data_IF_091160680215
#
_entry.id   IF_091160680215
#
_cell.length_a   1.000
_cell.length_b   1.000
_cell.length_c   1.000
_cell.angle_alpha   90.00
_cell.angle_beta   90.00
_cell.angle_gamma   90.00
#
_symmetry.space_group_name_H-M   'P 1'
#
loop_
_entity.id
_entity.type
_entity.pdbx_description
1 polymer ?
#
# COMPACT_ATOMS: atom_id res chain seq x y z
N UNK A 1 -11.19 33.36 -11.38
CA UNK A 1 -11.13 33.05 -10.08
C UNK A 1 -11.98 33.57 -8.81
N UNK A 2 -12.46 32.95 -7.69
CA UNK A 2 -13.63 33.15 -6.78
C UNK A 2 -13.23 34.22 -6.32
N UNK A 3 -14.20 35.05 -5.71
CA UNK A 3 -13.92 36.34 -5.09
C UNK A 3 -13.71 35.52 -3.45
N UNK A 4 -13.12 36.00 -2.85
CA UNK A 4 -13.29 35.50 -0.91
C UNK A 4 -14.79 35.53 -0.79
N UNK A 5 -15.73 36.17 -0.69
CA UNK A 5 -16.92 36.42 -0.24
C UNK A 5 -17.73 34.55 -1.13
N UNK A 6 -17.42 34.43 -2.22
CA UNK A 6 -18.06 33.36 -2.88
C UNK A 6 -17.23 32.07 -1.90
N UNK A 7 -15.91 31.83 -1.83
CA UNK A 7 -15.43 31.07 -1.12
C UNK A 7 -16.09 30.79 0.13
N UNK A 8 -16.17 31.79 1.08
CA UNK A 8 -16.48 32.02 2.32
C UNK A 8 -18.27 31.38 2.31
N UNK A 9 -19.02 31.75 1.20
CA UNK A 9 -20.16 31.32 1.22
C UNK A 9 -19.97 29.43 0.81
N UNK A 10 -19.41 29.24 -0.26
CA UNK A 10 -19.32 27.90 -0.58
C UNK A 10 -19.05 27.15 0.57
N UNK A 11 -17.76 27.52 1.28
CA UNK A 11 -17.36 26.69 2.67
C UNK A 11 -18.16 26.71 3.90
N UNK A 12 -19.41 27.31 4.08
CA UNK A 12 -20.46 27.74 5.03
C UNK A 12 -21.60 26.46 4.42
N UNK A 13 -21.68 26.32 2.96
CA UNK A 13 -22.75 25.89 2.44
C UNK A 13 -22.70 23.88 2.64
N UNK A 14 -21.19 24.14 2.66
CA UNK A 14 -20.03 22.48 2.87
C UNK A 14 -20.52 22.25 4.05
N UNK A 15 -20.41 23.10 5.42
CA UNK A 15 -20.57 22.45 6.51
C UNK A 15 -21.74 21.89 7.27
N UNK A 16 -22.71 23.11 6.57
CA UNK A 16 -24.28 23.42 6.74
C UNK A 16 -24.71 21.98 6.64
N UNK A 17 -24.69 21.26 5.21
CA UNK A 17 -24.55 20.54 4.73
C UNK A 17 -24.04 18.91 5.51
N UNK A 18 -23.28 19.03 6.19
CA UNK A 18 -22.45 17.91 6.62
C UNK A 18 -23.17 17.43 8.08
N UNK A 19 -23.31 15.74 7.98
CA UNK A 19 -23.50 15.15 9.60
C UNK A 19 -23.12 15.58 10.68
N UNK A 20 -23.77 15.02 11.48
CA UNK A 20 -23.31 15.63 13.07
C UNK A 20 -22.17 14.85 13.38
N UNK A 21 -22.03 13.72 12.34
CA UNK A 21 -20.43 12.72 12.83
C UNK A 21 -19.26 13.29 11.64
N UNK A 22 -19.54 13.98 10.56
CA UNK A 22 -18.55 14.61 9.71
C UNK A 22 -18.29 15.71 10.19
N UNK A 23 -19.56 16.90 10.79
CA UNK A 23 -18.86 17.94 11.59
C UNK A 23 -17.97 18.13 13.24
N UNK A 24 -18.34 16.94 13.44
CA UNK A 24 -16.95 16.66 14.95
C UNK A 24 -15.24 16.64 14.53
N UNK A 25 -15.40 16.62 13.15
CA UNK A 25 -14.31 16.87 13.12
C UNK A 25 -13.89 18.33 12.48
N UNK A 26 -14.34 19.22 12.20
CA UNK A 26 -14.54 20.69 11.87
C UNK A 26 -14.16 21.41 12.85
N UNK A 27 -15.48 21.04 13.81
CA UNK A 27 -15.79 21.52 14.88
C UNK A 27 -14.28 21.16 15.96
N UNK A 28 -13.86 20.67 15.87
CA UNK A 28 -12.90 20.29 16.70
C UNK A 28 -11.92 21.10 16.29
N UNK A 29 -11.16 21.46 14.99
CA UNK A 29 -10.17 21.97 14.61
C UNK A 29 -10.73 23.35 14.81
N UNK A 30 -11.67 24.00 14.53
CA UNK A 30 -12.24 25.27 14.32
C UNK A 30 -12.94 25.22 12.93
N UNK A 31 -14.03 26.49 12.69
CA UNK A 31 -14.75 26.26 11.39
C UNK A 31 -13.53 27.22 10.64
N UNK A 32 -13.17 28.11 11.25
CA UNK A 32 -12.12 29.33 10.99
C UNK A 32 -10.74 28.59 9.86
N UNK A 33 -10.54 27.57 11.00
CA UNK A 33 -9.18 26.69 10.60
C UNK A 33 -9.19 26.09 9.53
N UNK A 34 -10.41 25.50 9.40
CA UNK A 34 -11.31 24.23 8.42
C UNK A 34 -11.25 25.01 7.12
N UNK A 35 -9.89 24.30 6.02
CA UNK A 35 -10.39 24.57 4.56
C UNK A 35 -10.01 23.14 4.11
N UNK A 36 -11.98 23.56 3.40
CA UNK A 36 -12.38 22.21 2.67
C UNK A 36 -11.70 22.20 0.89
N UNK A 37 -11.28 23.34 0.56
CA UNK A 37 -10.75 23.58 -0.68
C UNK A 37 -8.79 22.79 -0.81
N UNK A 38 -9.22 21.53 -0.06
CA UNK A 38 -8.04 20.64 0.15
C UNK A 38 -7.88 20.44 -1.54
N UNK A 39 -6.43 21.00 -1.96
CA UNK A 39 -5.72 20.35 -3.14
C UNK A 39 -5.56 18.93 -3.77
N UNK A 40 -5.70 19.07 -4.82
CA UNK A 40 -4.85 17.42 -5.13
C UNK A 40 -4.13 16.60 -4.01
N UNK A 41 -4.33 15.70 -3.57
CA UNK A 41 -3.19 15.01 -2.77
C UNK A 41 -1.99 14.77 -3.85
N UNK A 42 -1.02 15.15 -2.54
CA UNK A 42 0.55 14.69 -3.08
C UNK A 42 0.35 13.78 -4.41
N UNK A 43 0.93 13.38 -5.61
CA UNK A 43 1.20 11.90 -5.50
C UNK A 43 1.58 11.09 -4.72
N UNK A 44 0.58 10.15 -4.70
CA UNK A 44 1.44 8.58 -3.77
C UNK A 44 2.71 8.26 -4.37
N UNK A 45 3.65 8.27 -3.33
CA UNK A 45 5.15 7.60 -3.78
C UNK A 45 4.58 5.88 -3.86
N UNK A 46 4.39 5.25 -5.25
CA UNK A 46 4.58 4.17 -5.37
C UNK A 46 5.25 3.34 -5.78
N UNK A 47 5.86 2.91 -4.94
CA UNK A 47 7.34 1.94 -4.99
C UNK A 47 7.04 0.55 -5.64
N UNK A 48 8.22 0.93 -6.37
CA UNK A 48 7.97 -0.68 -7.29
C UNK A 48 9.56 -1.21 -7.37
N UNK A 49 9.67 -2.60 -7.45
CA UNK A 49 10.25 -3.63 -7.68
C UNK A 49 11.29 -3.25 -8.65
N UNK A 50 12.25 -3.47 -9.49
CA UNK A 50 13.51 -3.42 -9.86
C UNK A 50 12.59 -3.48 -11.76
N UNK A 51 11.95 -4.33 -11.41
CA UNK A 51 11.14 -5.12 -12.46
C UNK A 51 9.83 -4.20 -13.15
N UNK A 52 9.68 -2.68 -12.17
CA UNK A 52 8.23 -2.00 -11.89
C UNK A 52 7.07 -2.64 -11.54
N UNK A 53 7.31 -3.63 -10.89
CA UNK A 53 6.07 -4.31 -9.83
C UNK A 53 5.99 -3.61 -8.91
N UNK A 54 4.79 -3.04 -8.44
CA UNK A 54 3.89 -3.12 -7.25
C UNK A 54 4.01 -4.13 -6.32
N UNK A 55 4.24 -4.29 -5.20
CA UNK A 55 4.29 -5.55 -4.34
C UNK A 55 2.62 -6.92 -5.09
N UNK A 56 1.62 -6.09 -5.12
CA UNK A 56 0.78 -6.85 -5.15
C UNK A 56 0.83 -7.06 -6.31
N UNK A 57 0.71 -6.68 -7.67
CA UNK A 57 1.50 -6.96 -8.83
C UNK A 57 1.86 -7.96 -8.78
N UNK A 58 3.45 -8.25 -8.49
CA UNK A 58 4.13 -8.88 -8.32
C UNK A 58 3.52 -10.34 -7.76
N UNK A 59 2.91 -9.96 -6.08
CA UNK A 59 2.04 -11.32 -5.70
C UNK A 59 1.01 -11.99 -6.64
N UNK A 60 0.89 -11.06 -7.64
CA UNK A 60 -0.57 -11.51 -8.16
C UNK A 60 -0.02 -11.91 -9.72
N UNK A 61 0.91 -12.14 -10.06
CA UNK A 61 1.53 -12.70 -10.87
C UNK A 61 2.04 -13.62 -10.50
N UNK A 62 2.74 -14.16 -9.10
CA UNK A 62 2.88 -15.43 -8.59
C UNK A 62 2.03 -16.39 -8.37
N UNK A 63 1.19 -15.76 -7.81
CA UNK A 63 0.05 -16.45 -7.59
C UNK A 63 -1.00 -17.47 -8.80
N UNK A 64 -0.90 -16.55 -9.85
CA UNK A 64 -1.33 -17.07 -11.41
C UNK A 64 -0.44 -18.10 -12.03
N UNK A 65 0.47 -18.32 -11.25
CA UNK A 65 1.77 -19.60 -11.90
C UNK A 65 1.29 -20.52 -10.78
N UNK A 66 0.98 -20.51 -9.66
CA UNK A 66 0.43 -21.57 -8.94
C UNK A 66 -0.84 -22.74 -9.36
N UNK A 67 -0.58 -24.24 -9.03
CA UNK A 67 -1.82 -25.10 -9.87
C UNK A 67 -3.22 -24.43 -8.95
N UNK A 68 -2.79 -23.90 -7.64
CA UNK A 68 -4.01 -23.59 -6.59
C UNK A 68 -3.83 -22.82 -5.79
N UNK A 69 -4.70 -22.03 -5.38
CA UNK A 69 -5.18 -21.12 -4.53
C UNK A 69 -4.24 -21.41 -3.21
N UNK A 70 -3.30 -20.87 -2.62
CA UNK A 70 -2.62 -21.57 -1.46
C UNK A 70 -2.98 -21.25 -0.02
N UNK A 71 -3.09 -21.46 0.71
CA UNK A 71 -3.90 -21.07 2.12
C UNK A 71 -3.38 -20.04 2.31
N UNK A 72 -4.30 -19.40 3.67
CA UNK A 72 -4.24 -17.83 3.90
C UNK A 72 -2.94 -17.74 4.70
N UNK A 73 -2.48 -18.31 5.31
CA UNK A 73 -1.39 -18.06 6.10
C UNK A 73 0.17 -18.17 5.21
N UNK A 74 -0.11 -18.43 4.15
CA UNK A 74 1.02 -18.95 2.82
C UNK A 74 0.95 -18.01 2.19
N UNK A 75 -0.29 -16.89 1.78
CA UNK A 75 -0.50 -15.98 1.36
C UNK A 75 0.09 -14.55 2.20
N UNK A 76 -0.19 -14.75 3.64
CA UNK A 76 -0.05 -13.60 4.37
C UNK A 76 1.76 -13.68 4.60
N UNK A 77 2.44 -14.39 4.58
CA UNK A 77 4.16 -14.72 4.84
C UNK A 77 4.11 -14.25 3.87
N UNK A 78 3.84 -14.75 2.28
CA UNK A 78 4.49 -13.63 1.06
C UNK A 78 4.20 -12.50 0.59
N UNK A 79 2.77 -12.24 1.36
CA UNK A 79 2.45 -10.53 1.29
C UNK A 79 3.46 -9.70 2.01
N UNK A 80 3.99 -10.05 3.28
CA UNK A 80 4.56 -9.23 4.08
C UNK A 80 5.97 -9.77 3.56
N UNK A 81 6.62 -10.80 3.46
CA UNK A 81 7.84 -11.05 1.99
C UNK A 81 8.08 -9.75 0.84
N UNK A 82 6.37 -9.56 0.22
CA UNK A 82 6.98 -8.70 -0.96
C UNK A 82 6.77 -7.16 -0.50
N UNK A 83 6.29 -7.26 0.56
CA UNK A 83 6.32 -5.14 0.74
C UNK A 83 7.64 -5.59 1.24
N UNK A 84 8.37 -5.95 2.10
CA UNK A 84 10.04 -5.98 2.29
C UNK A 84 10.76 -5.95 1.10
N UNK A 85 10.40 -6.87 0.22
CA UNK A 85 11.00 -6.81 -1.13
C UNK A 85 11.47 -5.66 -1.93
N UNK A 86 10.11 -5.01 -2.09
CA UNK A 86 9.49 -3.84 -2.85
C UNK A 86 10.66 -2.34 -2.43
N UNK A 87 10.30 -2.36 -0.58
CA UNK A 87 10.81 -1.38 0.15
C UNK A 87 12.23 -1.34 0.31
N UNK A 88 13.10 -2.54 0.61
CA UNK A 88 14.17 -2.54 1.05
C UNK A 88 14.70 -4.00 0.58
N UNK A 89 14.98 -4.49 -0.89
CA UNK A 89 15.98 -5.10 -1.50
C UNK A 89 17.17 -5.55 -0.99
N UNK A 90 17.89 -4.61 -0.81
CA UNK A 90 19.66 -4.90 -0.13
C UNK A 90 19.33 -5.87 1.18
N UNK A 91 17.96 -6.07 2.27
CA UNK A 91 18.22 -6.12 3.70
C UNK A 91 17.56 -8.12 2.74
N UNK A 92 16.56 -8.20 1.50
CA UNK A 92 16.33 -9.55 0.58
C UNK A 92 16.89 -10.48 0.06
N UNK A 93 18.15 -9.44 -0.58
CA UNK A 93 19.44 -9.86 -1.72
C UNK A 93 20.49 -11.36 -0.76
N UNK A 94 20.12 -10.60 0.66
CA UNK A 94 20.87 -11.96 1.82
C UNK A 94 19.91 -13.43 1.70
N UNK A 95 18.75 -13.08 1.89
CA UNK A 95 17.86 -14.16 2.32
C UNK A 95 17.68 -14.73 0.67
N UNK A 96 17.58 -14.00 -0.51
CA UNK A 96 17.70 -14.94 -1.53
C UNK A 96 18.68 -15.74 -2.17
N UNK A 97 19.80 -15.01 -1.89
CA UNK A 97 21.73 -15.87 -1.96
C UNK A 97 21.05 -17.29 -1.12
N UNK A 98 21.05 -17.17 0.15
CA UNK A 98 20.93 -18.06 1.09
C UNK A 98 20.01 -19.53 0.62
N UNK A 99 18.90 -19.00 0.32
CA UNK A 99 17.51 -19.82 -0.23
C UNK A 99 17.53 -20.41 -1.22
N UNK A 100 18.41 -20.03 -2.87
CA UNK A 100 18.71 -20.27 -3.90
C UNK A 100 20.23 -21.39 -2.91
N UNK A 101 21.24 -20.98 -2.55
CA UNK A 101 22.11 -22.32 -2.13
C UNK A 101 21.55 -23.46 -1.36
N UNK A 102 20.43 -22.73 -0.19
CA UNK A 102 19.97 -24.24 0.50
C UNK A 102 19.29 -24.62 -0.45
N UNK A 103 18.18 -24.14 -1.35
CA UNK A 103 17.31 -25.41 -2.60
C UNK A 103 18.13 -26.00 -3.55
N UNK A 104 19.41 -25.89 -4.00
CA UNK A 104 20.51 -26.54 -4.41
C UNK A 104 21.31 -27.78 -3.53
N UNK A 105 21.34 -27.11 -2.25
CA UNK A 105 21.80 -28.65 -1.53
C UNK A 105 20.64 -29.82 -0.75
N UNK A 106 19.55 -29.21 -1.03
CA UNK A 106 18.30 -30.09 -0.62
C UNK A 106 18.40 -31.00 -1.79
N UNK A 107 18.39 -30.76 -3.37
CA UNK A 107 18.69 -31.03 -4.34
C UNK A 107 19.55 -32.12 -4.97
N UNK A 108 20.55 -31.76 -4.46
CA UNK A 108 22.15 -32.42 -4.19
C UNK A 108 21.65 -33.71 -3.36
N UNK A 109 21.11 -33.70 -2.04
CA UNK A 109 20.53 -34.56 -1.44
C UNK A 109 19.49 -35.35 -1.39
N UNK A 110 18.59 -35.18 -2.79
CA UNK A 110 17.21 -35.40 -2.94
C UNK A 110 16.48 -34.97 -1.97
N UNK A 111 16.13 -34.16 -1.05
CA UNK A 111 15.75 -33.74 -0.03
C UNK A 111 14.48 -32.53 -0.80
N UNK A 112 12.96 -32.95 -0.56
CA UNK A 112 12.09 -31.60 -0.58
C UNK A 112 11.56 -31.08 0.69
N UNK A 113 11.60 -29.96 0.78
CA UNK A 113 10.67 -29.13 1.90
C UNK A 113 9.18 -29.43 1.44
N UNK A 114 8.24 -29.63 2.84
CA UNK A 114 6.71 -29.79 2.89
C UNK A 114 6.10 -28.96 2.78
#
# INVERSE_FOLDING_TARGET
MYTPAQIEEQKRAMYERMTPRRRRFVDRIGYAQWDPFQGPFDPIDIRKDRMGYTAHELLNKYFKTLPAIPDPDYMQTLSEFMVLLVMNIEKVRPILEFSDWYNALLKERGVTLK
#
